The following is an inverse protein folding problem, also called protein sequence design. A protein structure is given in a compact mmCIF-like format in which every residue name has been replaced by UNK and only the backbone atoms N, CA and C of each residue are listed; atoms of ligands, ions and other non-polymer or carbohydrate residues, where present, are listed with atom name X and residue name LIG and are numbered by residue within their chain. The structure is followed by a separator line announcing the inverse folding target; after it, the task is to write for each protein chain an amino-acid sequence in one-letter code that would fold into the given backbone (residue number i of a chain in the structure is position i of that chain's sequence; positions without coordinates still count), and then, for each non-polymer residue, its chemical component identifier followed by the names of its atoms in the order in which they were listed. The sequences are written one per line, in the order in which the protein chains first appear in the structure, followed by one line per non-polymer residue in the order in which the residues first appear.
data_IF_018838419676
#
_entry.id   IF_018838419676
#
_cell.length_a   1.000
_cell.length_b   1.000
_cell.length_c   1.000
_cell.angle_alpha   90.00
_cell.angle_beta   90.00
_cell.angle_gamma   90.00
#
_symmetry.space_group_name_H-M   'P 1'
#
loop_
_entity.id
_entity.type
_entity.pdbx_description
1 polymer ?
#
# COMPACT_ATOMS: atom_id res chain seq x y z
N UNK A 1 -16.62 22.51 4.34
CA UNK A 1 -15.95 22.88 2.73
C UNK A 1 -15.17 23.94 2.94
N UNK A 2 -13.56 23.53 2.66
CA UNK A 2 -12.72 24.22 2.50
C UNK A 2 -13.29 25.45 1.01
N UNK A 3 -12.89 26.71 1.63
CA UNK A 3 -12.94 27.95 0.67
C UNK A 3 -12.08 27.72 -0.70
N UNK A 4 -12.84 27.44 -1.83
CA UNK A 4 -11.96 27.46 -3.16
C UNK A 4 -10.86 28.27 -3.32
N UNK A 5 -10.75 29.51 -2.35
CA UNK A 5 -9.73 30.73 -2.74
C UNK A 5 -8.72 30.61 -2.29
N UNK A 6 -8.54 28.91 -1.36
CA UNK A 6 -7.03 28.84 -1.01
C UNK A 6 -5.98 28.40 -2.10
N UNK A 7 -6.05 28.23 -3.23
CA UNK A 7 -5.70 28.04 -4.54
C UNK A 7 -5.74 29.30 -5.30
N UNK A 8 -5.20 30.06 -5.66
CA UNK A 8 -5.57 31.18 -6.85
C UNK A 8 -5.66 30.26 -8.34
N UNK A 9 -6.78 31.12 -9.15
CA UNK A 9 -6.44 29.98 -10.06
C UNK A 9 -5.22 30.69 -10.73
N UNK A 10 -4.52 29.84 -11.53
CA UNK A 10 -3.37 29.80 -12.56
C UNK A 10 -3.06 31.00 -13.07
N UNK A 11 -2.54 31.95 -12.80
CA UNK A 11 -2.33 33.45 -13.40
C UNK A 11 -2.46 33.53 -14.79
N UNK A 12 -2.84 32.47 -15.54
CA UNK A 12 -2.91 32.63 -16.94
C UNK A 12 -3.39 31.47 -17.29
N UNK A 13 -3.95 31.64 -18.63
CA UNK A 13 -5.05 30.96 -19.15
C UNK A 13 -3.93 29.46 -19.49
N UNK A 14 -2.88 29.34 -19.51
CA UNK A 14 -2.04 28.68 -19.93
C UNK A 14 -0.86 28.19 -18.96
N UNK A 15 -0.45 27.00 -18.80
CA UNK A 15 0.47 26.26 -18.01
C UNK A 15 1.31 25.81 -18.39
N UNK A 16 2.16 25.50 -18.18
CA UNK A 16 3.92 25.23 -18.29
C UNK A 16 4.54 24.21 -17.64
N UNK A 17 5.81 23.45 -17.96
CA UNK A 17 6.19 22.23 -17.23
C UNK A 17 6.65 22.69 -16.01
N UNK A 18 6.64 23.95 -15.35
CA UNK A 18 6.93 24.32 -13.99
C UNK A 18 5.55 23.68 -12.85
N UNK A 19 4.20 23.76 -13.65
CA UNK A 19 2.76 23.94 -12.74
C UNK A 19 2.97 22.28 -12.43
N UNK A 20 3.45 21.75 -13.74
CA UNK A 20 3.22 19.75 -13.52
C UNK A 20 4.51 19.39 -12.57
N UNK A 21 5.58 20.36 -12.52
CA UNK A 21 6.72 19.78 -11.69
C UNK A 21 6.34 20.23 -9.97
N UNK A 22 5.82 21.61 -10.01
CA UNK A 22 5.13 21.68 -8.65
C UNK A 22 3.99 20.97 -7.99
N UNK A 23 3.16 19.45 -9.10
CA UNK A 23 1.79 19.09 -8.36
C UNK A 23 2.77 17.74 -7.96
N UNK A 24 3.59 17.20 -9.06
CA UNK A 24 5.01 16.10 -8.93
C UNK A 24 5.40 16.35 -7.60
N UNK A 25 5.97 17.31 -7.40
CA UNK A 25 7.14 17.80 -6.00
C UNK A 25 6.06 17.64 -5.07
N UNK A 26 4.74 18.25 -4.81
CA UNK A 26 3.55 18.22 -3.87
C UNK A 26 2.91 16.92 -3.65
N UNK A 27 3.19 16.15 -4.37
CA UNK A 27 2.65 14.51 -4.53
C UNK A 27 3.54 13.40 -3.94
N UNK A 28 5.09 13.84 -4.05
CA UNK A 28 5.65 13.14 -3.68
C UNK A 28 6.38 13.50 -2.35
N UNK A 29 6.11 15.01 -1.45
CA UNK A 29 5.91 15.30 -0.07
C UNK A 29 5.28 14.92 0.47
N UNK A 30 3.72 14.73 0.03
CA UNK A 30 2.53 13.70 0.52
C UNK A 30 2.63 12.57 0.81
N UNK A 31 3.01 11.62 -0.23
CA UNK A 31 3.61 10.39 -0.09
C UNK A 31 4.85 9.88 1.34
N UNK A 32 5.34 10.94 1.31
CA UNK A 32 6.76 10.45 2.46
C UNK A 32 5.47 10.95 4.05
N UNK A 33 4.90 11.44 3.44
CA UNK A 33 4.03 11.90 5.37
C UNK A 33 3.35 10.75 5.11
N UNK A 34 2.30 10.24 4.25
CA UNK A 34 1.48 8.91 4.45
C UNK A 34 2.70 7.63 4.71
N UNK A 35 3.67 7.51 3.95
CA UNK A 35 4.83 5.96 4.70
C UNK A 35 5.26 6.53 5.91
N UNK A 36 5.52 7.74 6.49
CA UNK A 36 5.75 7.72 7.82
C UNK A 36 4.70 7.59 9.10
N UNK A 37 3.69 8.70 9.08
CA UNK A 37 2.30 8.73 9.56
C UNK A 37 1.25 7.69 9.23
N UNK A 38 1.27 7.57 8.17
CA UNK A 38 -0.75 6.83 8.08
C UNK A 38 -0.93 8.17 6.87
N UNK A 39 -1.84 7.57 6.06
CA UNK A 39 -2.66 8.11 4.97
C UNK A 39 -3.28 8.85 5.64
N UNK A 40 -3.94 8.81 6.73
CA UNK A 40 -5.26 10.12 7.63
C UNK A 40 -4.19 10.88 7.84
N UNK A 41 -3.05 11.19 7.95
CA UNK A 41 -2.57 12.28 8.47
C UNK A 41 -2.15 13.30 7.32
N UNK A 42 -2.19 13.02 6.06
CA UNK A 42 -2.25 13.97 5.20
C UNK A 42 -3.33 13.77 3.91
N UNK A 43 -4.01 12.89 4.06
CA UNK A 43 -5.33 12.69 3.24
C UNK A 43 -6.06 14.10 2.36
N UNK A 44 -6.32 14.61 3.72
CA UNK A 44 -6.99 16.27 3.14
C UNK A 44 -6.49 17.06 2.11
N UNK A 45 -4.73 17.45 2.95
CA UNK A 45 -4.12 18.05 1.84
C UNK A 45 -4.16 17.53 0.62
N UNK A 46 -4.03 15.96 0.20
CA UNK A 46 -4.01 15.65 -0.91
C UNK A 46 -5.14 15.36 -1.46
N UNK A 47 -6.26 15.83 -0.75
CA UNK A 47 -7.64 16.05 -1.50
C UNK A 47 -8.01 17.29 -2.01
N UNK A 48 -7.37 18.26 -1.23
CA UNK A 48 -7.15 19.56 -1.45
C UNK A 48 -6.47 20.09 -2.97
N UNK A 49 -5.39 19.03 -3.11
CA UNK A 49 -4.06 19.45 -4.20
C UNK A 49 -4.85 19.02 -5.16
N UNK A 50 -6.09 18.19 -5.01
CA UNK A 50 -7.09 17.21 -6.55
C UNK A 50 -7.69 18.47 -7.20
N UNK A 51 -8.50 19.83 -6.19
CA UNK A 51 -9.07 20.68 -6.85
C UNK A 51 -8.06 21.62 -7.31
N UNK A 52 -6.66 21.57 -7.36
CA UNK A 52 -5.79 22.28 -8.25
C UNK A 52 -5.52 21.62 -9.21
N UNK A 53 -5.18 20.12 -9.35
CA UNK A 53 -5.06 19.25 -10.21
C UNK A 53 -6.33 19.51 -11.40
N UNK A 54 -7.42 20.35 -10.95
CA UNK A 54 -8.55 19.81 -11.86
C UNK A 54 -8.51 20.96 -12.68
N UNK A 55 -8.12 22.53 -11.83
CA UNK A 55 -7.32 23.67 -12.77
C UNK A 55 -6.80 23.68 -13.56
N UNK A 56 -5.66 22.95 -13.52
CA UNK A 56 -4.20 22.62 -14.29
C UNK A 56 -4.73 21.87 -15.37
N UNK A 57 -6.09 21.12 -15.32
CA UNK A 57 -6.33 20.54 -16.56
C UNK A 57 -7.55 20.67 -17.34
N UNK A 58 -7.99 21.97 -16.76
CA UNK A 58 -8.38 23.40 -17.31
C UNK A 58 -8.00 24.19 -18.36
N UNK A 59 -6.85 23.94 -18.15
CA UNK A 59 -6.22 25.18 -18.61
C UNK A 59 -5.39 24.71 -19.90
N UNK A 60 -4.92 25.32 -20.87
CA UNK A 60 -4.36 25.39 -22.00
C UNK A 60 -2.60 24.96 -21.83
N UNK A 61 -2.51 23.99 -22.45
CA UNK A 61 -1.11 23.30 -22.26
C UNK A 61 -0.76 23.06 -24.51
N UNK A 62 0.73 23.12 -24.09
CA UNK A 62 1.69 21.88 -25.13
C UNK A 62 0.97 20.65 -25.18
N UNK A 63 1.29 19.70 -25.89
CA UNK A 63 0.80 18.25 -26.28
C UNK A 63 1.58 17.73 -25.09
N UNK A 64 3.24 17.93 -24.98
CA UNK A 64 4.19 17.19 -24.15
C UNK A 64 3.60 17.96 -22.58
N UNK A 65 3.14 19.25 -22.16
CA UNK A 65 3.21 19.28 -21.09
C UNK A 65 1.56 19.37 -20.28
N UNK A 66 0.74 18.63 -21.66
CA UNK A 66 -0.48 17.75 -21.11
C UNK A 66 -0.06 16.53 -20.81
N UNK A 67 0.67 15.92 -21.89
CA UNK A 67 1.00 14.25 -21.33
C UNK A 67 1.44 14.09 -20.15
N UNK A 68 2.84 15.09 -19.92
CA UNK A 68 3.23 15.07 -18.38
C UNK A 68 2.02 15.14 -17.47
N UNK A 69 1.01 16.59 -17.59
CA UNK A 69 0.31 16.96 -16.65
C UNK A 69 -0.87 15.31 -16.18
N UNK A 70 -1.07 14.92 -17.43
CA UNK A 70 -2.15 14.27 -17.20
C UNK A 70 -1.22 12.53 -16.27
N UNK A 71 0.08 12.30 -16.34
CA UNK A 71 0.26 11.23 -15.61
C UNK A 71 0.72 11.93 -13.76
N UNK A 72 1.22 13.32 -13.68
CA UNK A 72 0.98 13.95 -12.36
C UNK A 72 -0.25 13.83 -11.88
N UNK A 73 -1.53 13.84 -12.84
CA UNK A 73 -2.93 13.93 -11.70
C UNK A 73 -2.91 12.59 -11.61
N UNK A 74 -2.93 11.34 -12.54
CA UNK A 74 -2.76 10.17 -12.34
C UNK A 74 -2.15 9.49 -11.02
N UNK A 75 -1.03 9.97 -10.64
CA UNK A 75 0.08 9.70 -9.85
C UNK A 75 -0.92 10.43 -8.18
N UNK A 76 -1.43 11.81 -8.52
CA UNK A 76 -1.89 12.57 -7.61
C UNK A 76 -2.93 11.59 -6.79
N UNK A 77 -4.04 11.16 -7.85
CA UNK A 77 -5.28 10.43 -7.88
C UNK A 77 -4.62 9.20 -7.14
N UNK A 78 -4.01 8.44 -7.64
CA UNK A 78 -3.07 7.25 -7.16
C UNK A 78 -2.98 7.68 -5.67
N UNK A 79 -2.30 8.26 -5.10
CA UNK A 79 -2.07 8.95 -3.81
C UNK A 79 -3.54 9.12 -2.90
N UNK A 80 -4.57 10.09 -3.48
CA UNK A 80 -5.94 10.02 -3.35
C UNK A 80 -6.46 9.14 -2.43
N UNK A 81 -6.53 7.23 -3.59
CA UNK A 81 -6.97 6.14 -3.07
C UNK A 81 -6.35 5.94 -1.87
N UNK A 82 -5.39 5.63 -2.12
CA UNK A 82 -4.58 5.14 -1.21
C UNK A 82 -4.43 5.67 0.35
N UNK A 83 -4.18 7.17 0.50
CA UNK A 83 -4.70 7.45 1.67
C UNK A 83 -5.99 7.60 2.51
N UNK A 84 -6.96 7.85 1.37
CA UNK A 84 -8.60 7.24 1.59
C UNK A 84 -9.35 5.63 2.22
N UNK A 85 -8.27 4.74 1.38
CA UNK A 85 -7.82 4.04 1.63
C UNK A 85 -7.62 3.46 3.20
N UNK A 86 -6.20 3.75 3.57
CA UNK A 86 -5.58 4.19 4.90
C UNK A 86 -7.04 4.61 5.96
N UNK A 87 -7.60 5.27 5.37
CA UNK A 87 -8.33 5.87 6.09
C UNK A 87 -9.62 5.50 6.39
N UNK A 88 -10.42 4.31 6.50
CA UNK A 88 -11.13 3.25 6.16
C UNK A 88 -12.34 3.81 4.91
N UNK A 89 -12.24 5.29 4.32
CA UNK A 89 -12.89 5.40 3.10
C UNK A 89 -13.25 4.42 1.76
N UNK A 90 -13.33 3.22 1.64
CA UNK A 90 -13.18 2.49 0.77
C UNK A 90 -13.87 2.94 -0.31
N UNK A 91 -14.82 3.49 -0.75
CA UNK A 91 -15.92 3.95 -1.56
C UNK A 91 -14.61 5.28 -2.37
N UNK A 92 -14.36 6.36 -1.42
CA UNK A 92 -13.73 7.28 -2.24
C UNK A 92 -12.13 6.61 -2.76
N UNK A 93 -10.94 5.74 -2.00
CA UNK A 93 -10.46 5.34 -2.56
C UNK A 93 -10.66 4.64 -3.80
N UNK A 94 -11.75 3.75 -4.44
CA UNK A 94 -11.92 3.12 -5.67
C UNK A 94 -12.35 4.30 -6.78
N UNK A 95 -12.99 5.40 -6.21
CA UNK A 95 -13.26 6.48 -7.09
C UNK A 95 -11.62 7.13 -7.80
N UNK A 96 -11.05 7.46 -6.78
CA UNK A 96 -9.85 7.75 -7.15
C UNK A 96 -9.15 6.79 -7.75
N UNK A 97 -8.96 5.55 -7.95
CA UNK A 97 -8.21 4.61 -8.24
C UNK A 97 -8.75 4.74 -9.74
N UNK A 98 -10.20 4.73 -9.81
CA UNK A 98 -10.87 4.84 -11.78
C UNK A 98 -10.31 5.79 -11.88
N UNK A 99 -10.27 7.16 -10.99
CA UNK A 99 -9.93 8.38 -12.07
C UNK A 99 -8.31 8.12 -12.43
N UNK A 100 -7.43 7.51 -11.06
CA UNK A 100 -6.24 7.69 -11.80
C UNK A 100 -5.83 6.62 -12.92
N UNK A 101 -6.44 5.31 -12.85
CA UNK A 101 -6.46 4.57 -14.32
C UNK A 101 -6.70 5.42 -15.88
N UNK A 102 -8.07 6.11 -15.33
CA UNK A 102 -8.48 6.92 -16.73
C UNK A 102 -7.20 8.02 -17.03
N UNK A 103 -6.21 8.32 -16.43
CA UNK A 103 -5.20 9.25 -16.62
C UNK A 103 -4.02 8.69 -17.06
N UNK A 104 -3.94 7.11 -16.37
CA UNK A 104 -2.40 6.52 -16.64
C UNK A 104 -2.36 5.96 -17.85
N UNK A 105 -3.10 6.23 -18.76
CA UNK A 105 -3.62 5.23 -20.18
C UNK A 105 -1.96 5.24 -20.39
N UNK A 106 -1.55 6.21 -21.06
CA UNK A 106 0.45 5.87 -21.60
C UNK A 106 1.33 5.90 -20.61
N UNK A 107 0.92 5.77 -19.28
CA UNK A 107 1.92 5.20 -18.30
C UNK A 107 2.22 3.84 -17.84
N UNK A 108 2.63 2.82 -18.13
CA UNK A 108 2.53 1.29 -17.90
C UNK A 108 3.13 1.06 -16.60
N UNK A 109 4.00 1.60 -15.70
CA UNK A 109 4.22 1.53 -14.62
C UNK A 109 3.84 2.54 -13.70
N UNK A 110 2.77 3.33 -13.96
CA UNK A 110 2.05 4.22 -13.26
C UNK A 110 0.64 3.24 -12.81
N UNK A 111 0.43 2.62 -14.66
CA UNK A 111 -0.94 2.03 -14.48
C UNK A 111 -0.47 0.87 -13.19
N UNK A 112 0.48 0.30 -13.18
CA UNK A 112 1.15 -1.22 -12.69
C UNK A 112 0.79 -0.85 -11.10
N UNK A 113 1.45 0.36 -10.78
CA UNK A 113 0.88 0.85 -9.40
C UNK A 113 -0.31 0.88 -8.78
N UNK A 114 -1.04 1.38 -9.72
CA UNK A 114 -2.44 1.50 -9.41
C UNK A 114 -3.37 0.67 -9.58
N UNK A 115 -3.27 -0.88 -10.50
CA UNK A 115 -3.70 -2.37 -10.31
C UNK A 115 -3.38 -2.41 -8.82
N UNK A 116 -2.11 -2.58 -8.53
CA UNK A 116 -1.03 -3.12 -7.67
C UNK A 116 -2.41 -2.79 -6.13
N UNK A 117 -2.34 -0.81 -5.93
CA UNK A 117 -3.55 -0.65 -4.79
C UNK A 117 -4.44 -0.72 -4.97
N UNK A 118 -4.88 -1.42 -5.67
CA UNK A 118 -6.29 -1.18 -5.88
C UNK A 118 -6.59 -2.84 -5.67
N UNK A 119 -6.07 -3.99 -6.29
CA UNK A 119 -6.00 -5.31 -5.80
C UNK A 119 -5.66 -5.35 -4.72
N UNK A 120 -4.94 -4.38 -3.62
CA UNK A 120 -4.91 -4.35 -2.28
C UNK A 120 -6.20 -4.13 -1.40
N UNK A 121 -7.00 -3.50 -2.11
CA UNK A 121 -8.14 -2.55 -1.20
C UNK A 121 -9.23 -4.15 -0.97
N UNK A 122 -9.42 -4.48 -2.28
CA UNK A 122 -10.32 -5.90 -2.59
C UNK A 122 -9.29 -7.16 -1.65
N UNK A 123 -8.39 -7.34 -1.47
CA UNK A 123 -7.91 -8.02 -0.42
C UNK A 123 -7.86 -7.97 0.63
N UNK A 124 -8.51 -6.96 1.58
CA UNK A 124 -8.46 -6.28 2.88
C UNK A 124 -9.69 -6.56 3.41
N UNK A 125 -10.23 -5.86 2.07
CA UNK A 125 -11.77 -6.34 2.57
C UNK A 125 -12.37 -7.72 2.08
N UNK A 126 -11.45 -8.75 1.83
CA UNK A 126 -12.12 -10.07 1.88
C UNK A 126 -12.61 -10.38 0.53
N UNK A 127 -12.30 -9.50 -0.44
CA UNK A 127 -12.59 -10.01 -1.88
C UNK A 127 -11.56 -10.75 -2.57
N UNK A 128 -10.57 -12.05 -2.29
CA UNK A 128 -9.27 -11.95 -2.96
C UNK A 128 -9.68 -12.59 -4.32
N UNK A 129 -11.35 -12.90 -4.85
CA UNK A 129 -10.67 -13.17 -6.31
C UNK A 129 -10.65 -11.88 -7.17
N UNK A 130 -11.33 -11.01 -6.61
CA UNK A 130 -11.40 -9.93 -7.32
C UNK A 130 -9.90 -8.95 -7.33
N UNK A 131 -9.30 -9.19 -5.90
CA UNK A 131 -7.80 -8.94 -6.01
C UNK A 131 -6.90 -9.64 -7.06
N UNK A 132 -7.27 -10.95 -7.10
CA UNK A 132 -6.61 -11.63 -8.07
C UNK A 132 -6.35 -11.24 -10.02
N UNK A 133 -7.83 -11.23 -9.73
CA UNK A 133 -7.74 -10.21 -11.21
C UNK A 133 -6.96 -8.87 -11.25
N UNK A 134 -6.87 -8.65 -10.16
CA UNK A 134 -5.74 -7.37 -10.57
C UNK A 134 -4.38 -7.52 -10.78
N UNK A 135 -3.62 -8.12 -9.28
CA UNK A 135 -2.45 -8.95 -9.56
C UNK A 135 -2.27 -9.52 -10.59
N UNK A 136 -3.18 -10.88 -11.16
CA UNK A 136 -2.49 -11.20 -12.34
C UNK A 136 -2.80 -10.25 -13.81
N UNK A 137 -2.84 -9.36 -13.76
CA UNK A 137 -2.59 -8.24 -15.10
C UNK A 137 -1.21 -7.99 -15.45
N UNK A 138 -0.48 -8.34 -14.76
CA UNK A 138 1.21 -8.64 -15.10
C UNK A 138 2.10 -7.44 -14.57
N UNK A 139 2.85 -7.48 -15.19
CA UNK A 139 3.52 -6.74 -14.83
C UNK A 139 5.32 -6.61 -15.46
N UNK A 140 5.56 -5.20 -16.37
CA UNK A 140 6.74 -5.58 -17.40
C UNK A 140 8.01 -5.65 -16.26
N UNK A 141 8.26 -5.14 -15.52
CA UNK A 141 9.66 -4.86 -15.08
C UNK A 141 9.93 -6.05 -14.04
N UNK A 142 10.73 -7.08 -13.79
CA UNK A 142 11.05 -7.80 -12.77
C UNK A 142 10.52 -7.75 -11.45
N UNK A 143 10.79 -6.03 -10.77
CA UNK A 143 10.67 -5.90 -9.10
C UNK A 143 8.89 -5.70 -9.74
N UNK A 144 8.33 -5.17 -9.88
CA UNK A 144 7.10 -4.98 -10.72
C UNK A 144 6.33 -5.89 -10.13
N UNK A 145 6.55 -7.07 -11.42
CA UNK A 145 6.49 -8.44 -11.37
C UNK A 145 6.65 -9.13 -10.08
N UNK A 146 7.06 -9.12 -8.96
CA UNK A 146 8.17 -10.02 -7.77
C UNK A 146 6.58 -9.03 -6.85
N UNK A 147 6.47 -7.81 -6.36
CA UNK A 147 5.12 -7.49 -5.88
C UNK A 147 4.15 -7.72 -6.32
N UNK A 148 3.22 -8.27 -7.66
CA UNK A 148 2.34 -8.30 -7.85
C UNK A 148 2.09 -10.27 -7.95
N UNK A 149 2.82 -10.72 -7.73
CA UNK A 149 3.38 -12.31 -7.30
C UNK A 149 2.93 -12.73 -5.98
N UNK A 150 3.51 -11.79 -5.14
CA UNK A 150 3.83 -11.95 -3.57
C UNK A 150 2.43 -11.62 -3.05
N UNK A 151 1.95 -10.61 -4.21
CA UNK A 151 -0.03 -10.39 -3.61
C UNK A 151 -1.21 -11.17 -4.03
N UNK A 152 -0.53 -11.99 -5.20
CA UNK A 152 -1.15 -12.89 -5.84
C UNK A 152 -1.12 -14.00 -4.63
N UNK A 153 0.10 -14.64 -4.35
CA UNK A 153 0.62 -15.82 -3.19
C UNK A 153 -0.19 -15.19 -1.84
N UNK A 154 -0.39 -13.88 -1.57
CA UNK A 154 -1.69 -13.56 -0.27
C UNK A 154 -2.58 -14.05 -0.67
N UNK A 155 -3.57 -13.24 -1.70
CA UNK A 155 -4.87 -13.68 -2.14
C UNK A 155 -5.06 -15.42 -2.13
N UNK A 156 -4.24 -15.94 -2.73
CA UNK A 156 -4.09 -17.73 -2.90
C UNK A 156 -3.97 -17.93 -1.31
N UNK A 157 -3.38 -17.57 0.03
CA UNK A 157 -3.38 -18.03 1.07
C UNK A 157 -4.72 -17.50 2.22
N UNK A 158 -5.52 -16.36 1.13
CA UNK A 158 -6.40 -16.60 1.95
C UNK A 158 -7.50 -16.87 1.11
N UNK A 159 -7.37 -17.63 0.58
CA UNK A 159 -8.32 -18.95 0.05
C UNK A 159 -8.41 -20.02 0.57
N UNK A 160 -6.76 -20.17 1.39
CA UNK A 160 -6.77 -21.63 1.59
C UNK A 160 -6.07 -22.35 0.29
N UNK A 161 -5.59 -22.11 -0.51
CA UNK A 161 -5.22 -22.55 -2.16
C UNK A 161 -3.49 -22.21 -1.61
N UNK A 162 -2.89 -23.74 -0.40
CA UNK A 162 -1.50 -23.47 -0.61
C UNK A 162 -0.53 -23.84 -1.49
N UNK A 163 -0.83 -24.46 -2.41
CA UNK A 163 -0.02 -24.79 -3.63
C UNK A 163 -0.07 -23.60 -4.57
N UNK A 164 -0.99 -23.00 -5.05
CA UNK A 164 -1.35 -21.99 -6.12
C UNK A 164 -0.54 -20.68 -4.95
N UNK A 165 -0.53 -20.68 -3.62
CA UNK A 165 0.32 -19.56 -2.96
C UNK A 165 1.82 -19.45 -2.74
N UNK A 166 2.05 -21.13 -2.28
CA UNK A 166 3.80 -21.19 -2.39
C UNK A 166 3.99 -21.01 -3.44
N UNK A 167 3.47 -21.14 -4.93
CA UNK A 167 4.10 -21.63 -6.15
C UNK A 167 4.39 -19.87 -6.94
N UNK A 168 3.13 -18.92 -6.02
CA UNK A 168 3.21 -17.85 -6.40
C UNK A 168 4.30 -17.20 -5.77
N UNK A 169 4.89 -16.85 -4.31
CA UNK A 169 5.46 -16.71 -3.87
C UNK A 169 6.75 -17.38 -4.40
N UNK A 170 7.20 -18.02 -4.87
CA UNK A 170 8.23 -18.46 -5.29
C UNK A 170 8.51 -17.85 -6.95
N UNK A 171 7.39 -17.39 -7.69
CA UNK A 171 7.88 -16.46 -8.52
C UNK A 171 7.80 -15.37 -8.23
N UNK A 172 7.16 -14.62 -6.88
CA UNK A 172 7.70 -13.17 -6.65
C UNK A 172 9.57 -13.38 -6.02
N UNK A 173 10.22 -14.42 -5.71
CA UNK A 173 11.34 -14.33 -5.34
C UNK A 173 12.24 -14.75 -6.43
N UNK A 174 11.74 -15.31 -7.37
CA UNK A 174 12.21 -15.65 -8.61
C UNK A 174 12.46 -14.06 -9.41
N UNK A 175 11.49 -13.54 -9.40
CA UNK A 175 11.39 -12.03 -10.11
C UNK A 175 12.03 -10.71 -9.21
N UNK A 176 12.43 -11.04 -8.18
CA UNK A 176 13.14 -10.14 -6.98
C UNK A 176 14.38 -10.47 -6.99
N UNK A 177 14.73 -11.45 -7.65
CA UNK A 177 16.14 -12.27 -7.67
C UNK A 177 16.85 -11.60 -8.74
N UNK A 178 15.73 -11.26 -9.74
CA UNK A 178 16.08 -10.88 -11.53
C UNK A 178 16.30 -9.48 -11.83
N UNK A 179 16.07 -8.89 -10.50
CA UNK A 179 15.72 -7.43 -10.72
C UNK A 179 16.42 -7.00 -11.02
N UNK A 180 17.09 -5.82 -12.02
CA UNK A 180 17.73 -5.06 -11.88
C UNK A 180 17.43 -3.47 -11.24
N UNK A 181 18.15 -3.45 -9.93
CA UNK A 181 17.74 -2.81 -8.67
C UNK A 181 18.65 -1.07 -9.95
N UNK A 182 19.33 -1.18 -10.42
CA UNK A 182 19.45 0.38 -10.85
C UNK A 182 18.30 0.99 -11.53
N UNK A 183 17.45 0.39 -12.31
CA UNK A 183 16.54 1.12 -13.09
C UNK A 183 14.92 0.71 -12.35
N UNK A 184 14.33 1.09 -10.92
CA UNK A 184 13.54 0.45 -10.47
C UNK A 184 12.59 1.84 -10.52
N UNK A 185 11.29 1.76 -10.96
CA UNK A 185 10.64 2.54 -10.65
C UNK A 185 10.21 2.94 -8.95
N UNK A 186 10.42 4.32 -8.99
CA UNK A 186 10.37 5.05 -7.84
C UNK A 186 8.68 4.23 -6.55
N UNK A 187 7.63 3.69 -6.75
CA UNK A 187 6.82 3.35 -6.53
C UNK A 187 7.03 1.85 -5.78
N UNK A 188 8.24 1.09 -6.70
CA UNK A 188 8.10 0.03 -6.49
C UNK A 188 9.69 -0.29 -5.31
N UNK A 189 10.09 1.27 -5.54
CA UNK A 189 11.01 0.59 -4.06
C UNK A 189 11.31 0.24 -2.50
N UNK A 190 10.35 0.56 -2.67
CA UNK A 190 9.54 0.03 -1.22
C UNK A 190 10.09 -1.23 -1.21
N UNK A 191 9.67 -2.18 -2.11
CA UNK A 191 10.02 -3.84 -2.28
C UNK A 191 10.97 -4.17 -2.57
N UNK A 192 11.72 -3.99 -1.01
CA UNK A 192 13.28 -4.64 -0.96
C UNK A 192 13.82 -6.26 -0.59
N UNK A 193 14.72 -6.59 0.04
CA UNK A 193 14.60 -7.69 0.89
C UNK A 193 13.61 -7.78 1.77
N UNK A 194 13.98 -6.66 3.02
CA UNK A 194 12.67 -6.66 3.98
C UNK A 194 11.10 -6.74 3.64
N UNK A 195 11.06 -6.07 3.17
CA UNK A 195 9.46 -5.64 2.72
C UNK A 195 9.50 -7.60 1.88
N UNK A 196 10.08 -8.60 0.97
CA UNK A 196 9.76 -9.66 0.50
C UNK A 196 9.98 -10.69 1.67
N UNK A 197 10.69 -10.11 2.77
CA UNK A 197 10.54 -11.36 3.84
C UNK A 197 9.05 -11.00 4.31
N UNK A 198 8.94 -9.81 4.76
CA UNK A 198 7.19 -9.36 5.64
C UNK A 198 6.54 -10.25 4.85
N UNK A 199 6.70 -10.02 3.40
CA UNK A 199 5.58 -10.77 3.02
C UNK A 199 5.35 -12.30 3.26
N UNK A 200 6.32 -13.38 3.05
CA UNK A 200 6.86 -14.19 3.01
C UNK A 200 5.99 -14.57 4.26
N UNK A 201 6.67 -14.10 5.70
CA UNK A 201 6.29 -14.17 6.76
C UNK A 201 4.50 -14.06 6.51
N UNK A 202 3.96 -13.15 6.00
CA UNK A 202 2.47 -13.00 6.11
C UNK A 202 1.56 -13.86 5.66
N UNK A 203 2.34 -13.86 4.12
CA UNK A 203 1.74 -15.42 3.22
C UNK A 203 1.81 -16.92 4.31
N UNK A 204 3.16 -17.10 5.09
CA UNK A 204 2.73 -18.03 5.71
C UNK A 204 2.06 -18.10 6.92
N UNK A 205 1.61 -17.03 7.42
CA UNK A 205 1.21 -16.15 8.36
C UNK A 205 -0.45 -17.12 7.98
N UNK A 206 -0.95 -16.87 7.25
CA UNK A 206 -2.23 -17.07 6.71
C UNK A 206 -2.68 -18.42 6.11
N UNK A 207 -1.22 -18.96 5.71
CA UNK A 207 -1.50 -20.44 5.52
C UNK A 207 -1.60 -21.29 6.70
N UNK A 208 -1.73 -20.38 8.04
CA UNK A 208 -1.26 -21.09 9.51
C UNK A 208 0.03 -22.15 9.58
N UNK A 209 0.98 -21.65 8.78
CA UNK A 209 2.78 -22.43 8.80
C UNK A 209 3.19 -21.44 9.54
N UNK A 210 2.94 -21.21 11.07
CA UNK A 210 3.51 -20.70 12.10
C UNK A 210 5.22 -21.06 11.80
N UNK A 211 5.47 -21.82 12.04
CA UNK A 211 6.95 -22.42 11.53
C UNK A 211 7.56 -21.56 10.54
N UNK A 212 7.36 -21.75 9.52
CA UNK A 212 8.02 -20.58 8.60
C UNK A 212 7.96 -19.35 8.48
N UNK A 213 6.70 -18.86 9.08
CA UNK A 213 6.21 -16.88 9.20
C UNK A 213 7.03 -16.87 10.58
N UNK A 214 7.21 -17.44 11.32
CA UNK A 214 7.49 -16.77 12.65
C UNK A 214 9.18 -16.13 12.61
N UNK A 215 10.04 -17.11 12.02
CA UNK A 215 11.78 -16.31 11.95
C UNK A 215 11.73 -15.17 10.95
N UNK A 216 10.70 -15.25 9.65
CA UNK A 216 10.81 -14.31 8.92
C UNK A 216 10.17 -12.89 9.05
N UNK A 217 9.18 -13.26 10.20
CA UNK A 217 7.99 -11.87 10.42
C UNK A 217 9.22 -11.28 11.83
N UNK A 218 10.04 -11.77 12.47
CA UNK A 218 10.99 -11.46 13.68
C UNK A 218 12.25 -10.63 12.53
N UNK A 219 12.84 -11.31 11.45
CA UNK A 219 13.51 -10.90 10.38
C UNK A 219 13.36 -9.47 10.18
N UNK A 220 11.74 -9.15 9.55
CA UNK A 220 11.29 -8.42 8.67
C UNK A 220 11.35 -6.91 10.04
N UNK A 221 11.09 -7.52 11.43
CA UNK A 221 10.73 -6.79 12.71
C UNK A 221 11.89 -5.73 12.51
N UNK A 222 13.28 -6.70 12.90
CA UNK A 222 14.15 -5.94 13.23
C UNK A 222 14.83 -5.52 11.88
N UNK A 223 14.55 -5.53 10.55
CA UNK A 223 15.26 -5.05 9.75
C UNK A 223 14.21 -3.66 9.04
N UNK A 224 13.24 -3.39 9.24
CA UNK A 224 12.26 -2.39 8.80
C UNK A 224 12.60 -1.57 9.94
N UNK A 225 13.42 0.01 8.76
CA UNK A 225 13.60 0.90 9.46
C UNK A 225 12.11 2.11 9.37
N UNK A 226 12.89 3.01 9.88
CA UNK A 226 11.87 4.12 10.87
C UNK A 226 10.19 4.89 9.82
N UNK A 227 10.61 4.44 8.34
CA UNK A 227 10.11 5.53 7.63
C UNK A 227 8.98 4.12 7.36
N UNK A 228 8.93 2.96 8.06
CA UNK A 228 8.37 1.81 7.88
C UNK A 228 7.79 1.25 8.57
N UNK A 229 7.12 1.89 9.41
CA UNK A 229 6.41 1.82 10.96
C UNK A 229 5.16 1.22 10.65
N UNK A 230 4.45 1.64 9.35
CA UNK A 230 3.06 0.40 9.21
C UNK A 230 3.31 -0.38 8.67
N UNK A 231 4.49 -1.25 8.05
CA UNK A 231 4.75 -2.33 7.15
C UNK A 231 5.30 -3.10 8.84
N UNK A 232 6.15 -2.79 9.63
CA UNK A 232 6.50 -2.96 10.94
C UNK A 232 5.17 -3.23 11.63
N UNK A 233 4.52 -2.60 11.88
CA UNK A 233 3.66 -2.80 12.82
C UNK A 233 2.43 -4.04 12.03
N UNK A 234 2.30 -4.09 10.56
CA UNK A 234 1.57 -5.49 10.35
C UNK A 234 2.67 -6.82 10.36
N UNK A 235 3.54 -6.94 10.43
CA UNK A 235 4.64 -7.74 11.03
C UNK A 235 4.20 -7.82 12.08
N UNK A 236 4.21 -6.98 13.24
CA UNK A 236 3.81 -7.10 14.57
C UNK A 236 2.63 -8.31 14.79
N UNK A 237 1.53 -8.03 14.16
CA UNK A 237 0.41 -8.27 14.26
C UNK A 237 0.22 -10.08 13.75
N UNK A 238 0.87 -9.99 12.65
CA UNK A 238 1.24 -11.32 12.06
C UNK A 238 1.97 -12.23 12.91
N UNK A 239 2.90 -11.81 13.84
CA UNK A 239 3.44 -12.37 14.71
C UNK A 239 2.72 -12.76 16.01
N UNK A 240 2.28 -11.82 16.59
CA UNK A 240 0.97 -11.90 17.35
C UNK A 240 0.19 -13.13 17.26
N UNK A 241 0.03 -13.10 16.03
CA UNK A 241 -1.17 -14.26 15.57
C UNK A 241 -0.67 -15.64 15.64
N UNK A 242 0.63 -15.72 15.11
CA UNK A 242 1.30 -16.66 14.50
C UNK A 242 1.45 -17.55 16.39
N UNK A 243 1.81 -16.42 17.11
CA UNK A 243 2.01 -17.24 18.75
C UNK A 243 0.76 -17.62 19.04
N UNK A 244 -0.12 -17.03 19.18
CA UNK A 244 -1.42 -17.51 19.29
C UNK A 244 -2.08 -18.85 18.96
N UNK A 245 -1.79 -18.56 17.76
CA UNK A 245 -2.32 -20.10 16.49
C UNK A 245 -1.14 -21.03 17.28
N UNK A 246 0.27 -21.18 17.74
CA UNK A 246 1.34 -21.93 18.54
C UNK A 246 0.60 -22.36 20.09
N UNK A 247 -0.18 -21.66 20.51
CA UNK A 247 -0.30 -21.77 22.14
C UNK A 247 0.63 -20.94 22.82
N UNK A 248 1.57 -20.57 22.63
CA UNK A 248 2.17 -19.35 23.19
C UNK A 248 1.75 -18.31 23.69
N UNK A 249 1.00 -17.96 24.25
CA UNK A 249 0.17 -17.01 24.97
C UNK A 249 0.64 -15.90 25.73
N UNK A 250 2.02 -16.11 25.88
CA UNK A 250 2.98 -14.82 26.22
C UNK A 250 3.52 -14.00 25.72
N UNK A 251 4.02 -14.85 24.84
CA UNK A 251 4.65 -14.22 23.75
C UNK A 251 4.00 -13.64 22.50
N UNK A 252 3.16 -14.65 22.59
CA UNK A 252 1.45 -13.97 21.98
C UNK A 252 0.77 -12.03 22.40
N UNK A 253 0.92 -12.56 23.50
CA UNK A 253 0.35 -10.71 24.21
C UNK A 253 1.30 -9.70 24.43
N UNK A 254 2.78 -10.67 24.75
CA UNK A 254 3.86 -9.73 24.33
C UNK A 254 4.01 -8.66 23.28
N UNK A 255 4.25 -9.26 21.81
CA UNK A 255 4.10 -9.24 20.81
C UNK A 255 2.88 -8.30 20.43
N UNK A 256 1.34 -8.89 20.43
CA UNK A 256 0.08 -8.28 20.79
C UNK A 256 0.72 -6.62 20.71
N UNK A 257 0.74 -6.67 22.11
CA UNK A 257 0.60 -5.11 22.58
C UNK A 257 1.88 -4.72 22.55
N UNK A 258 2.95 -4.51 21.94
CA UNK A 258 3.85 -3.90 21.06
C UNK A 258 3.13 -3.80 19.76
N UNK A 259 2.37 -4.34 19.32
CA UNK A 259 2.03 -4.30 17.94
C UNK A 259 0.28 -2.77 18.13
N UNK A 260 -0.59 -3.09 19.50
CA UNK A 260 -1.59 -1.82 19.56
C UNK A 260 -0.61 -0.64 19.90
N UNK A 261 0.65 -0.45 20.83
CA UNK A 261 1.30 0.40 21.06
C UNK A 261 1.73 1.04 19.85
N UNK A 262 2.43 0.52 18.72
CA UNK A 262 2.59 0.88 17.33
C UNK A 262 1.63 1.51 16.45
N UNK A 263 0.38 0.99 16.51
CA UNK A 263 -0.56 1.56 16.45
C UNK A 263 -1.39 2.66 16.89
N UNK A 264 -1.64 3.16 17.30
CA UNK A 264 -1.87 4.44 18.63
C UNK A 264 -0.68 5.18 17.86
N UNK A 265 0.60 5.09 17.42
CA UNK A 265 1.43 6.25 16.82
C UNK A 265 0.56 6.22 15.30
N UNK A 266 -0.11 5.50 14.62
CA UNK A 266 -0.31 5.60 13.44
C UNK A 266 -2.07 6.43 12.88
N UNK A 267 -1.57 6.94 12.00
CA UNK A 267 -3.19 7.46 11.36
C UNK A 267 -4.20 7.18 10.38
N UNK A 268 -3.90 5.34 10.48
CA UNK A 268 -4.54 3.89 9.67
C UNK A 268 -5.31 3.23 10.25
N UNK A 269 -6.57 3.32 9.74
CA UNK A 269 -7.70 2.45 10.29
C UNK A 269 -6.98 0.95 9.50
N UNK A 270 -6.42 1.02 8.39
CA UNK A 270 -6.27 -0.09 7.72
C UNK A 270 -5.10 -1.15 9.06
N UNK A 271 -4.34 -0.62 10.35
CA UNK A 271 -3.53 -1.46 11.49
C UNK A 271 -4.56 -1.84 12.42
N UNK A 272 -5.87 -0.87 12.52
CA UNK A 272 -7.09 -1.61 13.23
C UNK A 272 -8.11 -2.22 12.62
N UNK A 273 -7.75 -2.97 11.62
CA UNK A 273 -9.06 -3.73 10.52
C UNK A 273 -8.09 -5.02 11.22
N UNK A 274 -6.71 -5.15 11.14
CA UNK A 274 -5.92 -6.21 11.16
C UNK A 274 -5.87 -6.73 13.04
N UNK A 275 -5.51 -5.10 13.69
CA UNK A 275 -5.68 -5.46 15.13
C UNK A 275 -7.14 -6.34 15.37
N UNK A 276 -8.29 -5.80 15.23
CA UNK A 276 -9.36 -6.15 15.74
C UNK A 276 -9.58 -7.79 16.05
N UNK A 277 -9.29 -8.92 14.46
CA UNK A 277 -9.08 -9.95 14.55
C UNK A 277 -8.04 -10.89 15.58
N UNK A 278 -6.86 -10.17 15.77
CA UNK A 278 -5.80 -11.03 16.57
C UNK A 278 -6.41 -10.57 18.27
N UNK A 279 -6.92 -9.53 18.24
CA UNK A 279 -7.19 -9.23 19.40
C UNK A 279 -8.37 -9.69 20.11
N UNK A 280 -9.54 -9.92 19.74
CA UNK A 280 -10.22 -11.42 19.57
C UNK A 280 -10.10 -12.42 19.28
N UNK A 281 -8.90 -13.30 19.00
CA UNK A 281 -8.60 -14.39 18.62
C UNK A 281 -7.63 -14.21 20.65
N UNK A 282 -6.95 -13.52 20.74
CA UNK A 282 -6.84 -13.18 22.20
C UNK A 282 -7.67 -13.26 23.44
N UNK A 283 -8.57 -12.40 23.32
CA UNK A 283 -9.80 -12.16 23.83
C UNK A 283 -10.45 -13.28 24.30
N UNK A 284 -10.52 -14.27 23.40
CA UNK A 284 -11.55 -15.62 23.32
C UNK A 284 -10.40 -17.12 24.56
N UNK A 285 -9.14 -16.13 24.86
CA UNK A 285 -8.29 -17.14 25.70
C UNK A 285 -8.24 -15.96 27.00
N UNK A 286 -8.62 -15.27 27.20
CA UNK A 286 -8.70 -14.14 28.23
C UNK A 286 -7.52 -13.18 28.74
N UNK A 287 -6.97 -13.32 27.01
CA UNK A 287 -5.72 -12.27 27.50
C UNK A 287 -6.55 -11.05 26.91
N UNK A 288 -5.79 -9.88 27.65
CA UNK A 288 -6.39 -8.16 27.10
C UNK A 288 -5.27 -7.51 26.46
N UNK A 289 -4.73 -7.20 25.66
CA UNK A 289 -4.13 -6.25 24.78
C UNK A 289 -3.97 -4.63 24.80
N UNK A 290 -3.17 -4.23 25.78
CA UNK A 290 -3.06 -2.77 25.93
C UNK A 290 -2.35 -2.21 25.55
#
# INVERSE_FOLDING_TARGET
MADPAYFPPPHSSRIGASDVEQLESQTRSLRSVDYQYGGGACRDAVVVRIYWAQQLLAAEASDGVRARLLSAVADLHNLAGWTSFDSGQVGAAYHHFDRALDFARHDEDLTTNIVYRRGRVHLHHGAPGDALAYFQRGAFAPLAASIMYANEAWAYAHQARSAEALRALGKAQDSFASADLAHVPDWARFHDETDLTAMTGTIHTELGDTRAAIPALRSAIENFGPAMARSRTFCLISLATCHFLDGDFDEGQAVGTRAVRAAEELKSERVWDRIRPMAQAAAVRGITLR
#
